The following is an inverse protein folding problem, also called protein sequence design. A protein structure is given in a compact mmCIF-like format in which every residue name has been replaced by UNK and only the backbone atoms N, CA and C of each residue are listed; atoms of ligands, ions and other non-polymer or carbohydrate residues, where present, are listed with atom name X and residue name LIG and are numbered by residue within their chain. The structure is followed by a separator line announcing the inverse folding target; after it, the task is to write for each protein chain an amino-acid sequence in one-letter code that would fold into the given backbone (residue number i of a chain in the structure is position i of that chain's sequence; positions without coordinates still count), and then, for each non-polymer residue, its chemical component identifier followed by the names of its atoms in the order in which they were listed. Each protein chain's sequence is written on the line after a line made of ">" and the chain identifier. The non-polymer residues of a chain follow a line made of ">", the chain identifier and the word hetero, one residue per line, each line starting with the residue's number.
data_IF_529655083278
#
_entry.id   IF_529655083278
#
_cell.length_a   1.000
_cell.length_b   1.000
_cell.length_c   1.000
_cell.angle_alpha   90.00
_cell.angle_beta   90.00
_cell.angle_gamma   90.00
#
_symmetry.space_group_name_H-M   'P 1'
#
loop_
_entity.id
_entity.type
_entity.pdbx_description
1 polymer ?
#
# COMPACT_ATOMS: atom_id res chain seq x y z
N UNK A 1 -55.27 -7.67 -66.88
CA UNK A 1 -55.11 -8.15 -68.63
C UNK A 1 -53.67 -9.41 -68.62
N UNK A 2 -53.81 -10.35 -69.39
CA UNK A 2 -53.00 -11.76 -69.71
C UNK A 2 -51.99 -12.42 -67.97
N UNK A 3 -52.68 -13.39 -67.65
CA UNK A 3 -52.46 -15.00 -68.33
C UNK A 3 -51.47 -15.59 -67.75
N UNK A 4 -50.81 -16.42 -67.29
CA UNK A 4 -51.23 -17.52 -67.50
C UNK A 4 -50.34 -18.79 -67.05
N UNK A 5 -50.69 -19.62 -65.97
CA UNK A 5 -50.99 -20.94 -66.36
C UNK A 5 -49.63 -21.32 -66.31
N UNK A 6 -49.15 -22.93 -65.65
CA UNK A 6 -49.80 -23.82 -65.21
C UNK A 6 -48.52 -24.77 -64.58
N UNK A 7 -48.80 -25.30 -63.70
CA UNK A 7 -49.61 -27.23 -63.84
C UNK A 7 -47.92 -27.90 -63.73
N UNK A 8 -47.21 -28.98 -63.03
CA UNK A 8 -48.02 -29.96 -62.26
C UNK A 8 -47.00 -31.10 -61.46
N UNK A 9 -47.39 -31.84 -60.76
CA UNK A 9 -47.23 -33.16 -60.72
C UNK A 9 -45.90 -34.06 -61.16
N UNK A 10 -45.14 -34.66 -59.62
CA UNK A 10 -45.42 -35.85 -59.44
C UNK A 10 -44.41 -35.92 -58.27
N UNK A 11 -44.94 -36.73 -57.24
CA UNK A 11 -44.35 -37.49 -55.88
C UNK A 11 -43.79 -38.55 -55.96
N UNK A 12 -43.70 -39.53 -54.85
CA UNK A 12 -43.59 -40.91 -54.67
C UNK A 12 -42.40 -41.71 -55.47
N UNK A 13 -41.87 -42.67 -54.43
CA UNK A 13 -41.84 -43.30 -53.05
C UNK A 13 -40.39 -44.71 -52.81
N UNK A 14 -40.63 -44.70 -51.75
CA UNK A 14 -39.71 -45.59 -51.20
C UNK A 14 -38.43 -47.13 -51.69
N UNK A 15 -37.56 -46.87 -51.20
CA UNK A 15 -36.86 -48.41 -50.59
C UNK A 15 -36.01 -47.93 -49.58
N UNK A 16 -36.49 -48.32 -48.15
CA UNK A 16 -36.19 -49.71 -47.68
C UNK A 16 -34.99 -50.31 -47.94
N UNK A 17 -34.46 -50.18 -46.51
CA UNK A 17 -34.21 -51.54 -45.49
C UNK A 17 -32.96 -52.60 -46.00
N UNK A 18 -32.27 -52.55 -44.64
CA UNK A 18 -31.69 -53.95 -44.50
C UNK A 18 -30.37 -54.28 -45.36
N UNK A 19 -29.01 -54.05 -45.56
CA UNK A 19 -28.38 -55.17 -44.66
C UNK A 19 -27.10 -54.61 -44.42
N UNK A 20 -26.55 -54.16 -43.49
CA UNK A 20 -26.06 -54.50 -42.50
C UNK A 20 -24.40 -55.64 -43.05
N UNK A 21 -23.50 -55.05 -42.79
CA UNK A 21 -21.90 -55.55 -41.98
C UNK A 21 -21.12 -56.35 -43.12
N UNK A 22 -20.21 -56.31 -43.63
CA UNK A 22 -19.03 -56.01 -43.82
C UNK A 22 -18.20 -55.75 -44.89
N UNK A 23 -17.38 -54.16 -44.19
CA UNK A 23 -16.20 -54.05 -44.84
C UNK A 23 -16.13 -52.78 -44.08
N UNK A 24 -15.12 -53.31 -42.63
CA UNK A 24 -13.83 -52.79 -42.66
C UNK A 24 -12.98 -52.35 -43.12
N UNK A 25 -12.55 -51.18 -42.07
CA UNK A 25 -11.51 -51.04 -41.20
C UNK A 25 -10.59 -50.03 -42.79
N UNK A 26 -10.91 -48.79 -43.33
CA UNK A 26 -9.69 -48.00 -43.88
C UNK A 26 -10.96 -46.48 -43.72
N UNK A 27 -10.49 -45.75 -43.28
CA UNK A 27 -10.88 -44.43 -43.02
C UNK A 27 -9.50 -43.56 -43.76
N UNK A 28 -9.52 -43.43 -45.04
CA UNK A 28 -8.70 -42.49 -46.07
C UNK A 28 -9.37 -41.11 -45.89
N UNK A 29 -8.70 -39.96 -44.82
CA UNK A 29 -9.00 -38.71 -44.47
C UNK A 29 -8.64 -37.83 -46.16
N UNK A 30 -9.49 -37.66 -47.29
CA UNK A 30 -9.27 -36.83 -48.31
C UNK A 30 -7.47 -36.21 -48.18
N UNK A 31 -6.27 -36.57 -49.01
CA UNK A 31 -4.94 -35.47 -48.88
C UNK A 31 -5.24 -34.52 -49.49
N UNK A 32 -5.51 -32.75 -48.04
CA UNK A 32 -5.72 -31.84 -48.75
C UNK A 32 -4.52 -31.38 -49.07
N UNK A 33 -4.35 -31.25 -50.25
CA UNK A 33 -3.23 -30.45 -51.39
C UNK A 33 -3.16 -28.68 -50.79
N UNK A 34 -2.89 -28.66 -49.21
CA UNK A 34 -2.53 -27.11 -49.26
C UNK A 34 -2.27 -26.14 -50.37
N UNK A 35 -2.67 -25.36 -50.38
CA UNK A 35 -1.60 -24.18 -51.63
C UNK A 35 -0.35 -23.88 -50.79
N UNK A 36 1.20 -23.45 -50.82
CA UNK A 36 1.85 -22.79 -50.66
C UNK A 36 1.51 -21.11 -49.80
N UNK A 37 1.73 -21.35 -48.54
CA UNK A 37 0.76 -20.46 -47.49
C UNK A 37 1.34 -18.79 -47.89
N UNK A 38 0.74 -18.34 -48.77
CA UNK A 38 0.86 -16.88 -48.93
C UNK A 38 1.45 -16.17 -47.74
N UNK A 39 3.00 -15.57 -48.20
CA UNK A 39 3.42 -14.73 -47.39
C UNK A 39 2.94 -13.71 -46.76
N UNK A 40 3.38 -12.96 -45.64
CA UNK A 40 3.00 -12.35 -44.76
C UNK A 40 2.98 -10.84 -45.06
N UNK A 41 1.84 -10.18 -45.36
CA UNK A 41 2.10 -8.79 -45.92
C UNK A 41 3.25 -8.04 -44.88
N UNK A 42 3.93 -7.04 -44.72
CA UNK A 42 4.75 -6.02 -44.14
C UNK A 42 3.37 -5.20 -43.46
N UNK A 43 3.67 -5.04 -42.66
CA UNK A 43 2.57 -4.17 -41.09
C UNK A 43 3.34 -2.78 -41.97
N UNK A 44 2.00 -1.59 -41.89
CA UNK A 44 2.44 -0.50 -42.43
C UNK A 44 3.04 0.19 -41.06
N UNK A 45 4.23 1.52 -41.65
CA UNK A 45 4.84 1.77 -40.59
C UNK A 45 3.84 2.74 -39.76
N UNK A 46 2.94 3.85 -40.58
CA UNK A 46 1.93 4.14 -39.44
C UNK A 46 0.89 3.69 -38.69
N UNK A 47 0.88 1.78 -39.10
CA UNK A 47 0.17 0.82 -37.65
C UNK A 47 0.60 0.77 -36.70
N UNK A 48 2.16 0.68 -37.34
CA UNK A 48 2.98 0.32 -36.41
C UNK A 48 3.28 1.23 -35.12
N UNK A 49 3.86 2.92 -36.03
CA UNK A 49 3.52 3.74 -34.49
C UNK A 49 2.57 3.97 -33.92
N UNK A 50 0.83 3.24 -34.65
CA UNK A 50 -0.04 3.72 -33.77
C UNK A 50 0.10 2.87 -32.84
N UNK A 51 0.49 1.24 -33.06
CA UNK A 51 0.38 0.31 -32.03
C UNK A 51 1.00 0.88 -30.63
N UNK A 52 2.74 1.50 -30.67
CA UNK A 52 3.01 1.64 -29.92
C UNK A 52 3.01 3.07 -29.19
N UNK A 53 2.41 3.61 -29.87
CA UNK A 53 1.04 5.16 -29.06
C UNK A 53 0.52 4.76 -28.29
N UNK A 54 -0.70 2.91 -28.79
CA UNK A 54 -1.79 2.76 -27.92
C UNK A 54 -0.66 2.02 -26.09
N UNK A 55 0.17 1.52 -26.66
CA UNK A 55 0.95 0.68 -25.73
C UNK A 55 1.32 1.72 -25.27
N UNK A 56 2.08 2.86 -24.79
CA UNK A 56 2.75 3.93 -24.14
C UNK A 56 1.48 4.49 -23.77
N UNK A 57 0.79 5.22 -23.87
CA UNK A 57 -0.62 5.88 -23.50
C UNK A 57 -1.13 4.49 -22.17
N UNK A 58 -1.09 3.33 -22.46
CA UNK A 58 -1.84 2.37 -21.62
C UNK A 58 -0.61 2.41 -20.54
N UNK A 59 0.57 2.06 -20.50
CA UNK A 59 1.76 2.05 -19.64
C UNK A 59 1.52 3.27 -18.60
N UNK A 60 1.21 4.90 -19.45
CA UNK A 60 1.34 5.60 -18.43
C UNK A 60 0.10 6.11 -17.45
N UNK A 61 -1.05 5.83 -18.26
CA UNK A 61 -2.21 5.39 -17.32
C UNK A 61 -2.22 4.44 -16.34
N UNK A 62 -1.47 3.70 -16.24
CA UNK A 62 -1.07 2.54 -15.03
C UNK A 62 -0.47 3.22 -14.25
N UNK A 63 0.76 3.55 -14.86
CA UNK A 63 1.68 4.47 -14.31
C UNK A 63 1.01 5.34 -12.93
N UNK A 64 0.09 6.28 -13.22
CA UNK A 64 -0.44 7.19 -13.07
C UNK A 64 -1.41 6.72 -11.95
N UNK A 65 -1.63 5.62 -11.93
CA UNK A 65 -3.04 4.54 -11.51
C UNK A 65 -2.30 3.86 -10.30
N UNK A 66 -0.80 3.27 -10.36
CA UNK A 66 0.06 2.96 -9.00
C UNK A 66 0.30 3.87 -8.51
N UNK A 67 1.23 5.43 -9.28
CA UNK A 67 1.59 6.51 -8.44
C UNK A 67 0.35 7.20 -7.76
N UNK A 68 -0.92 7.52 -7.89
CA UNK A 68 -2.09 7.38 -7.08
C UNK A 68 -2.06 6.78 -5.67
N UNK A 69 -1.95 5.29 -5.77
CA UNK A 69 -2.37 3.94 -4.58
C UNK A 69 -1.13 4.33 -3.62
N UNK A 70 0.09 4.21 -4.32
CA UNK A 70 1.19 4.32 -3.28
C UNK A 70 1.31 6.07 -2.45
N UNK A 71 0.43 6.66 -2.53
CA UNK A 71 -0.11 7.64 -1.85
C UNK A 71 -1.23 7.17 -0.88
N UNK A 72 -1.86 6.28 -0.63
CA UNK A 72 -2.66 5.88 0.48
C UNK A 72 -1.69 5.59 1.25
N UNK A 73 -2.01 6.36 2.28
CA UNK A 73 -1.32 6.26 3.43
C UNK A 73 -2.00 4.76 4.49
N UNK A 74 -1.20 4.03 4.92
CA UNK A 74 -1.67 2.80 6.06
C UNK A 74 -2.61 3.25 7.24
N UNK A 75 -3.64 2.63 7.33
CA UNK A 75 -5.02 3.25 8.58
C UNK A 75 -3.95 3.60 9.94
N UNK A 76 -4.19 3.88 10.58
CA UNK A 76 -3.43 4.26 11.81
C UNK A 76 -4.70 3.73 13.23
N UNK A 77 -4.01 2.71 13.75
CA UNK A 77 -5.65 1.76 14.64
C UNK A 77 -5.78 2.83 15.86
N UNK A 78 -4.88 3.79 16.44
CA UNK A 78 -4.85 4.63 17.34
C UNK A 78 -5.98 5.46 17.14
N UNK A 79 -6.01 6.03 15.75
CA UNK A 79 -7.02 7.22 15.41
C UNK A 79 -7.70 6.67 15.18
N UNK A 80 -8.10 5.61 14.23
CA UNK A 80 -9.39 5.13 13.52
C UNK A 80 -10.35 4.05 14.53
N UNK A 81 -9.37 4.32 15.81
CA UNK A 81 -10.39 3.10 16.90
C UNK A 81 -10.52 1.60 16.42
N UNK A 82 -11.19 0.90 17.20
CA UNK A 82 -11.29 -0.51 16.49
C UNK A 82 -12.49 -0.93 16.30
N UNK A 83 -12.57 -1.17 15.25
CA UNK A 83 -14.06 -1.23 14.52
C UNK A 83 -14.92 -2.57 14.86
N UNK A 84 -14.23 -3.42 15.64
CA UNK A 84 -15.23 -4.63 16.45
C UNK A 84 -16.12 -3.61 17.89
N UNK A 85 -15.47 -2.83 18.70
CA UNK A 85 -15.80 -1.89 19.75
C UNK A 85 -17.21 -1.05 19.02
N UNK A 86 -17.00 -0.91 18.24
CA UNK A 86 -17.65 0.34 17.71
C UNK A 86 -19.47 0.12 17.14
N UNK A 87 -18.94 -1.70 16.75
CA UNK A 87 -20.24 -2.70 16.46
C UNK A 87 -20.63 -3.05 17.46
N UNK A 88 -19.83 -3.45 18.65
CA UNK A 88 -20.54 -3.65 20.32
C UNK A 88 -20.74 -2.68 21.13
N UNK A 89 -20.71 -1.45 20.51
CA UNK A 89 -20.64 -0.27 21.70
C UNK A 89 -22.27 0.17 22.39
N UNK A 90 -23.27 -0.47 21.42
CA UNK A 90 -24.41 -0.63 22.15
C UNK A 90 -24.85 -1.86 22.81
N UNK A 91 -23.35 -2.68 23.18
CA UNK A 91 -23.78 -3.96 24.27
C UNK A 91 -22.90 -3.56 25.29
N UNK A 92 -21.75 -3.03 25.07
CA UNK A 92 -20.73 -2.45 25.85
C UNK A 92 -20.90 -1.50 26.91
N UNK A 93 -21.84 -0.51 26.03
CA UNK A 93 -21.61 0.60 27.05
C UNK A 93 -22.57 0.48 28.53
N UNK A 94 -21.37 1.40 29.43
CA UNK A 94 -21.94 1.15 30.74
C UNK A 94 -22.85 2.74 30.71
N UNK A 95 -23.89 2.03 31.81
CA UNK A 95 -24.74 3.34 31.74
C UNK A 95 -23.84 4.72 32.47
N UNK A 96 -24.37 5.61 31.80
CA UNK A 96 -24.33 7.07 32.15
C UNK A 96 -24.41 7.94 33.86
N UNK A 97 -23.23 7.81 34.71
CA UNK A 97 -23.35 7.91 36.16
C UNK A 97 -24.25 9.35 35.93
N UNK A 98 -25.08 9.95 36.64
CA UNK A 98 -25.63 11.17 36.92
C UNK A 98 -24.36 11.62 37.88
N UNK A 99 -23.95 12.68 37.93
CA UNK A 99 -23.22 13.21 39.22
C UNK A 99 -23.82 14.68 39.85
N UNK A 100 -23.98 14.55 41.29
CA UNK A 100 -24.12 15.30 42.17
C UNK A 100 -23.91 16.77 41.54
N UNK A 101 -24.62 18.18 42.20
CA UNK A 101 -24.42 19.22 41.75
C UNK A 101 -22.86 19.81 42.45
N UNK A 102 -22.65 19.51 43.52
CA UNK A 102 -21.65 19.52 44.17
C UNK A 102 -20.33 19.03 43.82
N UNK A 103 -20.42 17.67 42.88
CA UNK A 103 -19.38 17.22 42.33
C UNK A 103 -19.29 17.95 41.22
N UNK A 104 -20.04 18.16 40.37
CA UNK A 104 -20.21 19.04 39.16
C UNK A 104 -18.81 20.23 39.42
N UNK A 105 -19.30 21.29 40.56
CA UNK A 105 -18.77 22.37 40.85
C UNK A 105 -17.54 21.97 41.54
N UNK A 106 -17.39 21.14 41.96
CA UNK A 106 -15.63 20.48 42.78
C UNK A 106 -14.78 20.37 41.63
N UNK A 107 -15.34 19.77 40.72
CA UNK A 107 -14.85 19.24 39.17
C UNK A 107 -14.13 20.59 38.69
N UNK A 108 -15.38 21.46 38.50
CA UNK A 108 -14.94 22.83 37.67
C UNK A 108 -13.89 23.60 38.85
N UNK A 109 -14.57 23.56 39.49
CA UNK A 109 -13.23 24.28 40.70
C UNK A 109 -11.85 23.53 40.57
N UNK A 110 -11.41 22.65 40.50
CA UNK A 110 -10.15 21.48 40.22
C UNK A 110 -9.31 21.87 38.92
N UNK A 111 -10.58 21.99 38.01
CA UNK A 111 -10.34 22.53 35.99
C UNK A 111 -9.68 23.81 36.21
N UNK A 112 -10.38 24.64 36.96
CA UNK A 112 -9.97 26.38 37.03
C UNK A 112 -8.33 26.01 37.93
N UNK A 113 -8.25 25.69 38.91
CA UNK A 113 -6.75 25.26 39.57
C UNK A 113 -5.91 25.42 38.61
N UNK A 114 -6.18 23.51 38.24
CA UNK A 114 -4.90 23.18 37.05
C UNK A 114 -5.25 24.06 35.98
N UNK A 115 -5.80 24.42 35.63
CA UNK A 115 -5.20 25.97 34.05
C UNK A 115 -4.94 26.97 34.86
N UNK A 116 -5.04 27.45 36.31
CA UNK A 116 -3.98 28.51 36.45
C UNK A 116 -2.71 28.15 37.04
N UNK A 117 -2.55 27.16 37.45
CA UNK A 117 -1.48 26.07 37.66
C UNK A 117 -0.40 26.04 36.34
N UNK A 118 -1.27 25.22 35.03
CA UNK A 118 -0.58 25.27 34.03
C UNK A 118 0.04 26.32 33.22
N UNK A 119 -0.89 27.70 33.21
CA UNK A 119 -0.43 28.92 32.88
C UNK A 119 0.74 29.54 33.70
N UNK A 120 1.14 29.05 34.54
CA UNK A 120 2.12 29.14 36.08
C UNK A 120 3.07 28.74 35.42
N UNK A 121 3.10 26.98 35.30
CA UNK A 121 4.26 26.36 34.92
C UNK A 121 4.93 26.72 32.99
N UNK A 122 4.00 27.41 32.17
CA UNK A 122 4.37 27.62 31.05
C UNK A 122 4.76 28.94 31.28
N UNK A 123 4.64 30.11 31.75
CA UNK A 123 5.31 31.22 32.22
C UNK A 123 6.58 30.94 32.63
N UNK A 124 6.75 29.87 33.43
CA UNK A 124 8.37 30.02 34.51
C UNK A 124 9.35 29.77 33.40
N UNK A 125 8.50 28.29 32.47
CA UNK A 125 9.55 27.47 31.42
C UNK A 125 10.09 29.09 30.69
N UNK A 126 9.43 29.24 29.87
CA UNK A 126 8.94 30.45 29.12
C UNK A 126 10.49 31.69 29.48
N UNK A 127 10.04 32.20 31.05
CA UNK A 127 11.36 33.05 31.38
C UNK A 127 12.71 31.92 31.11
N UNK A 128 12.66 30.67 31.57
CA UNK A 128 13.99 29.79 31.62
C UNK A 128 14.20 30.18 30.11
N UNK A 129 13.99 29.81 29.52
CA UNK A 129 13.72 29.97 28.17
C UNK A 129 14.42 31.40 27.77
N UNK A 130 13.94 32.40 27.59
CA UNK A 130 14.19 33.52 27.26
C UNK A 130 15.68 33.79 28.20
N UNK A 131 15.77 33.64 29.71
CA UNK A 131 17.05 33.48 29.92
C UNK A 131 17.99 32.97 29.34
N UNK A 132 17.83 32.00 28.85
CA UNK A 132 19.24 30.87 28.52
C UNK A 132 19.43 31.59 26.67
N UNK A 133 18.00 32.32 25.93
CA UNK A 133 18.53 33.00 24.93
C UNK A 133 19.35 34.05 25.07
N UNK A 134 18.58 34.94 25.83
CA UNK A 134 19.66 36.04 25.97
C UNK A 134 21.04 35.93 26.49
N UNK A 135 21.15 35.20 27.71
CA UNK A 135 22.32 34.49 27.19
C UNK A 135 23.54 34.45 26.48
N UNK A 136 22.69 32.67 25.79
CA UNK A 136 23.29 32.83 24.42
C UNK A 136 24.10 33.95 23.75
N UNK A 137 22.60 35.04 23.42
CA UNK A 137 22.93 35.96 22.34
C UNK A 137 23.93 37.09 22.72
N UNK A 138 24.24 37.40 24.43
CA UNK A 138 25.17 37.97 25.17
C UNK A 138 26.62 37.19 24.80
N UNK A 139 26.37 35.79 25.39
CA UNK A 139 27.65 35.27 24.69
C UNK A 139 28.54 35.45 23.07
N UNK A 140 27.55 34.55 22.41
CA UNK A 140 27.71 35.51 20.90
C UNK A 140 28.14 37.30 20.22
N UNK A 141 27.81 38.04 20.75
CA UNK A 141 27.99 39.07 21.23
C UNK A 141 29.62 39.60 21.51
N UNK A 142 29.91 39.00 22.66
CA UNK A 142 31.02 39.10 23.28
C UNK A 142 31.83 38.37 22.22
N UNK A 143 31.58 37.35 21.64
CA UNK A 143 32.71 36.39 21.16
C UNK A 143 32.77 37.13 19.38
N UNK A 144 31.65 37.83 19.08
CA UNK A 144 31.62 38.43 17.59
C UNK A 144 32.68 39.71 17.93
N UNK A 145 32.84 40.23 19.27
CA UNK A 145 34.03 41.47 19.61
C UNK A 145 35.52 41.22 19.96
N UNK A 146 35.30 40.25 19.96
CA UNK A 146 36.74 39.51 20.40
C UNK A 146 37.40 38.25 18.73
N UNK A 147 36.65 37.64 18.42
CA UNK A 147 36.78 37.19 17.14
C UNK A 147 35.80 36.83 15.93
N UNK A 148 35.35 38.14 15.29
CA UNK A 148 34.32 37.74 14.45
C UNK A 148 34.63 36.85 13.21
N UNK A 149 35.80 36.42 12.67
CA UNK A 149 36.41 35.51 11.54
C UNK A 149 36.56 34.14 12.05
N UNK A 150 36.58 33.78 12.82
CA UNK A 150 37.22 32.47 12.86
C UNK A 150 35.93 31.63 13.91
N UNK A 151 36.24 32.20 15.64
CA UNK A 151 35.25 31.66 16.46
C UNK A 151 34.00 32.14 16.03
N UNK A 152 33.64 33.08 16.10
CA UNK A 152 31.89 33.99 15.90
C UNK A 152 31.76 32.91 14.60
N UNK A 153 32.09 33.17 13.67
CA UNK A 153 31.46 32.00 12.40
C UNK A 153 31.29 30.72 12.64
N UNK A 154 32.62 30.01 13.16
CA UNK A 154 32.16 28.51 13.31
C UNK A 154 31.02 28.46 14.71
N UNK A 155 31.04 29.39 15.73
CA UNK A 155 29.92 28.93 16.70
C UNK A 155 28.31 29.32 16.39
N UNK A 156 28.49 29.79 15.27
CA UNK A 156 26.96 29.83 13.96
C UNK A 156 26.60 29.13 12.82
N UNK A 157 27.73 28.59 12.76
CA UNK A 157 27.83 27.20 11.40
C UNK A 157 26.92 26.43 12.08
N UNK A 158 25.81 25.78 10.90
CA UNK A 158 24.99 25.20 11.56
C UNK A 158 26.00 23.61 11.71
N UNK A 159 25.23 23.10 12.68
CA UNK A 159 25.81 21.70 13.05
C UNK A 159 25.79 20.63 11.89
N UNK A 160 24.61 20.35 11.07
CA UNK A 160 24.83 20.03 9.69
C UNK A 160 25.82 20.06 8.74
N UNK A 161 26.64 21.05 8.63
CA UNK A 161 27.99 21.30 8.13
C UNK A 161 29.16 20.92 8.70
N UNK A 162 29.30 20.64 9.71
CA UNK A 162 30.47 19.97 10.25
C UNK A 162 29.92 18.22 10.31
N UNK A 163 28.52 17.89 10.37
CA UNK A 163 28.30 16.58 10.48
C UNK A 163 28.34 15.62 8.88
N UNK A 164 29.61 16.75 7.77
CA UNK A 164 29.02 15.65 6.72
C UNK A 164 27.77 15.42 6.23
N UNK A 165 26.27 16.38 6.27
CA UNK A 165 25.33 16.35 5.92
C UNK A 165 24.42 14.97 6.85
N UNK A 166 24.97 14.97 7.43
CA UNK A 166 24.33 13.59 8.66
C UNK A 166 23.20 14.41 9.50
N UNK A 167 21.96 13.97 9.69
CA UNK A 167 21.15 15.05 10.47
C UNK A 167 21.45 14.09 11.98
N UNK A 168 21.41 15.41 12.89
CA UNK A 168 21.74 15.44 13.97
C UNK A 168 20.82 14.18 15.02
N UNK A 169 21.08 13.54 15.18
CA UNK A 169 20.62 11.96 15.65
C UNK A 169 20.83 12.29 17.38
N UNK A 170 19.85 12.85 17.55
CA UNK A 170 19.76 13.27 19.12
C UNK A 170 18.68 11.77 19.80
N UNK A 171 19.27 10.88 20.29
CA UNK A 171 18.69 9.60 20.71
C UNK A 171 18.78 9.85 22.36
N UNK A 172 17.29 10.35 22.64
CA UNK A 172 16.96 10.75 24.14
C UNK A 172 15.59 9.72 24.33
N UNK A 173 15.82 8.72 25.52
CA UNK A 173 14.85 7.78 26.36
C UNK A 173 14.19 8.75 27.93
N UNK A 174 13.06 8.48 27.84
CA UNK A 174 12.23 9.51 29.03
C UNK A 174 12.01 8.56 30.26
N UNK A 175 12.52 9.66 31.11
CA UNK A 175 12.74 9.54 32.25
C UNK A 175 11.79 8.07 32.99
N UNK A 176 11.97 6.90 33.60
CA UNK A 176 11.20 5.87 34.48
C UNK A 176 10.21 6.39 35.49
N UNK A 177 9.31 5.74 35.74
CA UNK A 177 9.03 5.99 37.19
C UNK A 177 9.53 5.38 38.63
N UNK A 178 10.28 4.36 38.13
CA UNK A 178 11.03 4.09 38.99
C UNK A 178 12.61 3.62 38.70
N UNK A 179 13.66 4.30 39.35
CA UNK A 179 14.92 3.57 39.02
C UNK A 179 14.95 2.39 38.54
N UNK A 180 16.20 2.17 37.61
CA UNK A 180 16.42 0.23 37.72
C UNK A 180 17.52 0.07 39.02
N UNK A 181 17.35 -1.30 39.65
CA UNK A 181 17.93 -1.42 40.47
C UNK A 181 19.44 -1.11 40.38
N UNK A 182 20.02 -1.19 41.28
CA UNK A 182 21.31 -0.37 41.58
C UNK A 182 22.42 -2.14 40.81
N UNK A 183 21.70 -3.24 41.71
CA UNK A 183 22.62 -4.12 40.96
C UNK A 183 22.09 -4.81 40.20
N UNK A 184 22.41 -5.52 38.71
CA UNK A 184 22.36 -6.07 37.67
C UNK A 184 21.77 -7.49 38.15
N UNK A 185 22.07 -7.99 39.17
CA UNK A 185 21.18 -9.36 39.76
C UNK A 185 19.83 -9.35 40.57
N UNK A 186 19.70 -7.78 40.96
CA UNK A 186 18.64 -8.08 41.81
C UNK A 186 17.19 -7.83 40.76
N UNK A 187 17.49 -7.93 39.72
CA UNK A 187 15.96 -8.65 38.83
C UNK A 187 16.49 -9.69 37.71
N UNK A 188 16.17 -10.31 37.75
CA UNK A 188 16.15 -11.19 36.56
C UNK A 188 14.83 -11.45 35.77
N UNK A 189 14.80 -11.13 34.59
CA UNK A 189 13.67 -10.80 33.66
C UNK A 189 13.29 -12.62 33.20
N UNK A 190 11.83 -12.67 33.47
CA UNK A 190 11.66 -13.99 32.63
C UNK A 190 11.53 -14.33 31.92
N UNK A 191 12.15 -15.42 31.16
CA UNK A 191 12.08 -15.80 29.34
C UNK A 191 11.02 -15.61 28.55
N UNK A 192 11.38 -15.21 27.40
CA UNK A 192 9.84 -14.99 26.73
C UNK A 192 10.54 -14.71 25.12
N UNK A 193 9.28 -14.94 23.75
CA UNK A 193 9.54 -14.77 22.57
C UNK A 193 8.87 -13.54 22.62
N UNK A 194 9.36 -12.68 21.55
CA UNK A 194 8.83 -11.43 20.92
C UNK A 194 8.58 -11.59 19.88
N UNK A 195 7.27 -12.36 19.66
CA UNK A 195 6.65 -12.42 18.14
C UNK A 195 6.00 -11.07 17.85
N UNK A 196 6.86 -10.00 16.64
CA UNK A 196 5.93 -9.18 15.96
C UNK A 196 4.89 -9.18 15.13
N UNK A 197 3.86 -8.92 15.55
CA UNK A 197 2.18 -9.21 14.85
C UNK A 197 1.79 -8.24 14.52
N UNK A 198 2.72 -6.97 13.77
CA UNK A 198 2.44 -6.09 12.92
C UNK A 198 1.53 -6.37 11.23
N UNK A 199 0.29 -5.84 11.77
CA UNK A 199 -0.26 -6.24 10.51
C UNK A 199 0.36 -5.51 8.89
N UNK A 200 1.16 -6.72 8.11
CA UNK A 200 1.36 -5.67 7.02
C UNK A 200 0.58 -5.24 5.88
N UNK A 201 0.20 -4.63 5.56
CA UNK A 201 -0.97 -3.95 4.71
C UNK A 201 -0.10 -3.88 3.16
N UNK A 202 -0.29 -5.00 2.69
CA UNK A 202 0.12 -5.43 1.01
C UNK A 202 -1.48 -5.32 0.37
N UNK A 203 -1.00 -3.96 -0.64
CA UNK A 203 -2.22 -3.82 -1.89
C UNK A 203 -1.67 -4.44 -3.04
N UNK A 204 -2.69 -5.70 -3.16
CA UNK A 204 -2.52 -6.81 -4.39
C UNK A 204 -2.79 -6.02 -5.13
N UNK A 205 -2.00 -5.70 -6.54
CA UNK A 205 -2.80 -5.23 -7.74
C UNK A 205 -2.55 -6.03 -8.30
N UNK A 206 -3.74 -6.51 -9.47
CA UNK A 206 -4.03 -7.22 -10.51
C UNK A 206 -3.99 -6.19 -11.63
N UNK A 207 -2.84 -6.16 -12.14
CA UNK A 207 -2.41 -5.83 -14.04
C UNK A 207 -3.42 -6.11 -14.47
N UNK A 208 -4.05 -5.34 -15.64
CA UNK A 208 -5.06 -5.91 -16.38
C UNK A 208 -4.38 -7.13 -17.25
N UNK A 209 -5.12 -8.15 -16.86
CA UNK A 209 -4.96 -9.38 -17.84
C UNK A 209 -4.37 -9.02 -19.96
N UNK A 210 -5.37 -7.80 -19.51
CA UNK A 210 -4.56 -7.52 -21.40
C UNK A 210 -3.36 -7.03 -21.52
N UNK A 211 -2.83 -6.35 -20.41
CA UNK A 211 -1.33 -6.43 -20.33
C UNK A 211 -0.50 -7.52 -20.99
N UNK A 212 -1.11 -8.57 -19.70
CA UNK A 212 -0.14 -9.85 -20.09
C UNK A 212 -0.33 -10.70 -20.96
N UNK A 213 -1.46 -10.38 -21.45
CA UNK A 213 -1.98 -11.45 -22.57
C UNK A 213 -1.14 -11.01 -24.06
N UNK A 214 -0.39 -10.23 -23.97
CA UNK A 214 0.54 -10.30 -25.09
C UNK A 214 1.82 -10.71 -25.53
N UNK A 215 2.25 -11.56 -23.97
CA UNK A 215 3.68 -12.90 -23.00
C UNK A 215 3.21 -13.77 -23.55
N UNK A 216 1.94 -14.19 -23.50
CA UNK A 216 1.27 -15.75 -24.17
C UNK A 216 1.06 -16.34 -25.51
N UNK A 217 2.46 -15.84 -26.45
CA UNK A 217 2.17 -16.59 -27.64
C UNK A 217 3.31 -17.37 -28.37
N UNK A 218 4.17 -17.73 -27.10
CA UNK A 218 4.91 -18.77 -26.61
C UNK A 218 4.90 -20.05 -26.67
N UNK A 219 4.17 -20.82 -27.57
CA UNK A 219 4.19 -22.00 -27.11
C UNK A 219 5.68 -22.73 -26.28
N UNK A 220 5.10 -23.48 -25.16
CA UNK A 220 5.97 -24.63 -24.82
C UNK A 220 5.36 -25.31 -23.59
N UNK A 221 5.08 -26.48 -23.65
CA UNK A 221 4.59 -27.94 -23.39
C UNK A 221 4.73 -27.74 -21.52
N UNK A 222 3.80 -28.15 -20.70
CA UNK A 222 3.36 -28.71 -19.74
C UNK A 222 4.37 -30.00 -19.58
N UNK A 223 5.46 -30.04 -18.10
CA UNK A 223 5.66 -30.84 -17.64
C UNK A 223 6.62 -30.56 -16.25
N UNK A 224 6.79 -30.34 -14.94
CA UNK A 224 6.21 -31.49 -14.13
C UNK A 224 6.37 -31.22 -12.74
N UNK A 225 5.27 -31.63 -11.57
CA UNK A 225 4.78 -32.41 -10.99
C UNK A 225 5.49 -31.88 -9.38
N UNK A 226 4.12 -32.56 -8.90
CA UNK A 226 4.10 -31.80 -6.93
C UNK A 226 5.08 -32.98 -6.43
N UNK A 227 5.70 -33.01 -5.43
CA UNK A 227 5.93 -32.97 -4.26
C UNK A 227 7.34 -32.64 -3.53
N UNK A 228 7.13 -32.39 -2.51
CA UNK A 228 8.12 -32.30 -1.56
C UNK A 228 7.41 -32.63 0.06
N UNK A 229 7.49 -33.78 0.29
CA UNK A 229 7.10 -34.33 1.78
C UNK A 229 7.95 -34.41 2.56
N UNK A 230 7.95 -33.59 4.17
CA UNK A 230 8.15 -33.37 5.36
C UNK A 230 9.66 -34.39 4.87
N UNK A 231 10.61 -34.44 6.40
CA UNK A 231 10.99 -34.57 6.98
C UNK A 231 11.41 -33.92 8.37
#
# INVERSE_FOLDING_TARGET
>A
MFRSLTKFITPFVSCEISLVECFRGLHVSSILCAEPLKKKKRVDPQQEANRIRRKAKRIEREIKRLAKQGKKLKPVEEIEGDRQLMKEEKYRRREPVSLTDAEIDTCALLMKKWARYQAQVTREENQKLQRVQAAQQRALRCLAEISPHHLYKAAISPVSEESNGKPLLLHAVGPYATPPPYNSKAYEAPDGEKVDRTPTFEYEFELDRKFLAEAKKAKFVKVVGKTQVTN
#
